data_IF_066669187323
#
_entry.id   IF_066669187323
#
_cell.length_a   1.000
_cell.length_b   1.000
_cell.length_c   1.000
_cell.angle_alpha   90.00
_cell.angle_beta   90.00
_cell.angle_gamma   90.00
#
_symmetry.space_group_name_H-M   'P 1'
#
loop_
_entity.id
_entity.type
_entity.pdbx_description
1 polymer ?
#
# COMPACT_ATOMS: atom_id res chain seq x y z
N UNK A 1 -30.72 0.04 -6.48
CA UNK A 1 -29.83 -0.15 -8.15
C UNK A 1 -29.40 -1.78 -7.07
N UNK A 2 -29.87 -3.04 -7.73
CA UNK A 2 -28.82 -4.25 -7.01
C UNK A 2 -27.32 -4.32 -7.15
N UNK A 3 -26.63 -3.74 -6.28
CA UNK A 3 -24.96 -3.83 -5.93
C UNK A 3 -24.87 -5.25 -5.80
N UNK A 4 -23.66 -5.51 -6.72
CA UNK A 4 -23.43 -7.18 -6.70
C UNK A 4 -22.63 -7.33 -7.01
N UNK A 5 -21.59 -6.79 -6.33
CA UNK A 5 -19.82 -6.52 -6.39
C UNK A 5 -19.24 -8.16 -6.18
N UNK A 6 -19.77 -9.27 -5.72
CA UNK A 6 -19.50 -10.42 -6.27
C UNK A 6 -19.34 -11.11 -7.36
N UNK A 7 -20.69 -10.56 -7.78
CA UNK A 7 -20.64 -10.36 -9.65
C UNK A 7 -19.79 -9.96 -10.51
N UNK A 8 -18.86 -8.80 -10.15
CA UNK A 8 -17.78 -8.68 -10.82
C UNK A 8 -16.84 -9.16 -10.85
N UNK A 9 -16.96 -10.68 -11.82
CA UNK A 9 -15.89 -10.96 -12.32
C UNK A 9 -14.54 -10.65 -12.60
N UNK A 10 -13.34 -10.20 -12.67
CA UNK A 10 -12.11 -9.85 -12.99
C UNK A 10 -12.51 -10.73 -14.66
N UNK A 11 -12.36 -9.67 -15.64
CA UNK A 11 -12.44 -9.93 -16.92
C UNK A 11 -11.19 -11.11 -17.12
N UNK A 12 -11.31 -12.25 -17.03
CA UNK A 12 -10.16 -13.20 -16.92
C UNK A 12 -10.37 -13.72 -18.40
N UNK A 13 -9.59 -14.25 -19.15
CA UNK A 13 -9.06 -14.27 -20.67
C UNK A 13 -10.36 -15.80 -20.75
N UNK A 14 -10.99 -15.71 -21.34
CA UNK A 14 -12.02 -16.61 -21.70
C UNK A 14 -11.40 -18.05 -22.60
N UNK A 15 -11.09 -18.12 -23.80
CA UNK A 15 -10.70 -19.26 -24.20
C UNK A 15 -9.02 -19.63 -24.24
N UNK A 16 -7.95 -18.32 -23.95
CA UNK A 16 -6.72 -18.42 -24.12
C UNK A 16 -6.05 -16.92 -23.94
N UNK A 17 -4.81 -17.53 -23.37
CA UNK A 17 -4.18 -16.22 -22.59
C UNK A 17 -3.27 -15.80 -23.84
N UNK A 18 -3.80 -14.28 -24.20
CA UNK A 18 -2.68 -13.95 -25.63
C UNK A 18 -1.05 -14.60 -25.26
N UNK A 19 -1.24 -14.46 -26.22
CA UNK A 19 0.94 -15.21 -26.41
C UNK A 19 1.46 -14.01 -25.65
N UNK A 20 1.60 -12.81 -26.11
CA UNK A 20 2.40 -11.92 -25.77
C UNK A 20 2.29 -11.48 -24.07
N UNK A 21 1.09 -11.48 -23.45
CA UNK A 21 1.10 -11.99 -21.99
C UNK A 21 1.78 -13.06 -21.37
N UNK A 22 1.75 -14.18 -21.98
CA UNK A 22 2.36 -15.03 -21.55
C UNK A 22 3.85 -15.39 -21.33
N UNK A 23 4.47 -15.00 -22.75
CA UNK A 23 5.73 -14.43 -23.12
C UNK A 23 6.35 -13.84 -22.16
N UNK A 24 5.59 -12.38 -21.99
CA UNK A 24 5.74 -11.59 -20.97
C UNK A 24 5.70 -12.18 -19.50
N UNK A 25 5.05 -12.97 -19.10
CA UNK A 25 4.67 -13.53 -17.77
C UNK A 25 6.65 -14.36 -17.46
N UNK A 26 6.89 -15.21 -18.71
CA UNK A 26 7.98 -15.59 -18.45
C UNK A 26 9.23 -14.90 -18.45
N UNK A 27 9.28 -13.57 -19.22
CA UNK A 27 10.40 -12.71 -19.39
C UNK A 27 10.47 -12.28 -17.99
N UNK A 28 9.33 -11.69 -17.00
CA UNK A 28 8.83 -11.25 -15.81
C UNK A 28 9.83 -11.98 -14.10
N UNK A 29 9.56 -13.13 -14.73
CA UNK A 29 9.87 -14.44 -14.09
C UNK A 29 11.59 -14.54 -14.10
N UNK A 30 12.18 -14.90 -15.55
CA UNK A 30 13.54 -14.74 -15.81
C UNK A 30 14.35 -13.85 -15.05
N UNK A 31 13.71 -12.20 -15.19
CA UNK A 31 14.27 -11.16 -14.93
C UNK A 31 14.22 -11.32 -13.39
N UNK A 32 13.07 -11.57 -12.80
CA UNK A 32 12.96 -11.58 -11.43
C UNK A 32 14.16 -12.80 -10.59
N UNK A 33 14.52 -13.91 -11.03
CA UNK A 33 15.40 -14.57 -11.12
C UNK A 33 16.65 -13.96 -10.74
N UNK A 34 17.21 -12.93 -11.69
CA UNK A 34 18.79 -12.87 -11.81
C UNK A 34 18.54 -11.80 -10.65
N UNK A 35 17.50 -11.38 -10.06
CA UNK A 35 17.62 -9.75 -8.84
C UNK A 35 18.50 -10.38 -7.72
N UNK A 36 19.53 -9.55 -7.56
CA UNK A 36 20.42 -9.81 -6.01
C UNK A 36 21.51 -11.31 -6.26
N UNK A 37 20.92 -11.99 -7.84
CA UNK A 37 21.86 -13.06 -7.80
C UNK A 37 23.61 -12.70 -7.56
N UNK A 38 24.11 -13.39 -7.26
CA UNK A 38 26.02 -13.00 -6.35
C UNK A 38 25.85 -12.09 -5.89
N UNK A 39 25.20 -11.59 -5.10
CA UNK A 39 25.32 -10.59 -4.14
C UNK A 39 25.57 -10.86 -2.67
N UNK A 40 26.58 -10.60 -2.38
CA UNK A 40 26.07 -10.94 -0.50
C UNK A 40 25.16 -11.27 -0.36
N UNK A 41 24.88 -11.84 0.99
CA UNK A 41 23.20 -11.49 1.90
C UNK A 41 22.99 -10.28 2.38
N UNK A 42 24.55 -9.66 2.98
CA UNK A 42 24.29 -7.95 3.38
C UNK A 42 23.88 -7.32 2.85
N UNK A 43 24.72 -7.38 1.35
CA UNK A 43 24.50 -6.18 0.54
C UNK A 43 23.29 -6.46 -0.47
N UNK A 44 22.41 -7.59 -0.06
CA UNK A 44 21.08 -7.44 -0.59
C UNK A 44 20.36 -7.25 0.11
N UNK A 45 20.32 -7.20 1.36
CA UNK A 45 19.55 -6.33 2.42
C UNK A 45 19.61 -4.81 2.28
N UNK A 46 20.76 -4.85 2.55
CA UNK A 46 21.05 -3.01 1.73
C UNK A 46 20.42 -2.48 0.72
N UNK A 47 20.56 -3.32 -0.04
CA UNK A 47 20.14 -2.95 -1.37
C UNK A 47 18.49 -2.89 -1.46
N UNK A 48 18.12 -3.90 -1.18
CA UNK A 48 16.30 -4.02 -0.87
C UNK A 48 16.00 -2.77 0.29
N UNK A 49 17.15 -2.62 1.33
CA UNK A 49 16.34 -1.05 2.23
C UNK A 49 16.07 0.05 1.06
N UNK A 50 17.22 0.56 0.28
CA UNK A 50 17.44 1.57 -0.30
C UNK A 50 15.91 1.37 -1.41
N UNK A 51 15.64 0.08 -2.27
CA UNK A 51 14.17 -0.44 -3.09
C UNK A 51 13.04 -0.14 -2.32
N UNK A 52 13.23 -0.18 -1.15
CA UNK A 52 11.48 0.48 -0.40
C UNK A 52 11.61 1.74 -0.45
N UNK A 53 12.74 2.47 -0.20
CA UNK A 53 12.45 4.06 0.16
C UNK A 53 12.49 4.55 -1.69
N UNK A 54 12.84 3.82 -2.06
CA UNK A 54 12.82 4.28 -4.00
C UNK A 54 11.07 3.97 -4.20
N UNK A 55 10.87 3.01 -3.77
CA UNK A 55 9.09 2.14 -4.08
C UNK A 55 7.99 3.08 -3.37
N UNK A 56 8.27 3.28 -2.38
CA UNK A 56 8.20 4.35 -1.58
C UNK A 56 7.78 5.88 -2.50
N UNK A 57 8.92 6.54 -2.39
CA UNK A 57 8.89 7.63 -3.10
C UNK A 57 8.02 7.37 -4.42
N UNK A 58 7.95 6.86 -5.14
CA UNK A 58 6.94 6.72 -6.58
C UNK A 58 5.69 6.57 -5.97
N UNK A 59 5.94 5.43 -4.72
CA UNK A 59 4.08 5.34 -4.63
C UNK A 59 2.93 6.85 -4.47
N UNK A 60 4.07 7.34 -3.11
CA UNK A 60 3.40 8.71 -2.67
C UNK A 60 3.53 9.84 -3.55
N UNK A 61 4.25 9.70 -4.63
CA UNK A 61 4.18 10.42 -5.63
C UNK A 61 3.30 10.42 -6.55
N UNK A 62 2.22 9.23 -7.03
CA UNK A 62 1.20 8.78 -7.63
C UNK A 62 0.31 9.47 -6.85
N UNK A 63 0.22 10.03 -5.54
CA UNK A 63 -1.08 10.20 -4.34
C UNK A 63 -0.92 11.96 -4.42
N UNK A 64 0.28 12.44 -5.26
CA UNK A 64 0.60 14.12 -5.11
C UNK A 64 1.76 14.24 -3.64
N UNK A 65 1.82 12.95 -3.08
CA UNK A 65 2.73 13.89 -2.01
C UNK A 65 4.35 13.51 -2.21
N UNK A 66 4.58 14.79 -2.48
CA UNK A 66 5.97 15.07 -2.73
C UNK A 66 6.90 14.54 -1.52
N UNK A 67 7.64 13.71 -1.14
CA UNK A 67 8.28 13.26 0.00
C UNK A 67 9.79 12.95 -0.16
N UNK A 68 10.64 14.02 -0.64
CA UNK A 68 12.50 13.60 -1.52
C UNK A 68 12.84 12.55 -0.56
N UNK A 69 13.80 11.65 -0.57
CA UNK A 69 13.87 9.76 -0.26
C UNK A 69 14.96 10.70 0.31
N UNK A 70 15.60 11.52 0.57
CA UNK A 70 16.69 12.27 1.97
C UNK A 70 15.33 12.29 3.17
N UNK A 71 14.46 12.53 2.89
CA UNK A 71 13.81 13.09 3.71
C UNK A 71 12.72 11.94 4.78
N UNK A 72 12.71 11.00 3.84
CA UNK A 72 12.18 9.68 4.13
C UNK A 72 13.25 8.78 4.93
N UNK A 73 14.69 9.03 4.52
CA UNK A 73 16.12 8.32 5.78
C UNK A 73 15.48 9.39 6.78
N UNK A 74 15.74 10.73 6.75
CA UNK A 74 15.42 11.37 8.25
C UNK A 74 14.96 10.97 9.10
N UNK A 75 13.51 10.74 8.62
CA UNK A 75 12.01 10.14 9.25
C UNK A 75 12.23 8.72 9.92
N UNK A 76 12.78 7.71 9.07
CA UNK A 76 13.08 6.54 9.20
C UNK A 76 14.32 6.08 10.38
N UNK A 77 15.52 7.48 10.21
CA UNK A 77 16.50 7.47 11.77
C UNK A 77 15.58 8.02 12.72
N UNK A 78 14.72 8.72 13.23
CA UNK A 78 14.23 9.21 13.96
C UNK A 78 14.75 10.59 13.98
N UNK A 79 15.50 11.13 13.45
CA UNK A 79 15.52 12.53 13.17
C UNK A 79 14.45 13.53 13.50
N UNK A 80 14.84 14.71 13.83
CA UNK A 80 13.80 16.20 13.37
C UNK A 80 13.76 16.36 12.36
N UNK A 81 12.34 16.55 11.91
CA UNK A 81 11.88 16.72 10.75
C UNK A 81 11.42 18.55 10.71
N UNK A 82 11.11 18.85 9.99
CA UNK A 82 10.79 20.22 9.45
C UNK A 82 9.33 20.12 9.58
N UNK A 83 8.57 20.98 10.63
CA UNK A 83 7.32 21.05 10.84
C UNK A 83 6.52 21.22 9.49
N UNK A 84 6.67 22.04 8.32
CA UNK A 84 5.62 22.01 7.00
C UNK A 84 6.39 20.75 6.16
N UNK A 85 7.24 20.01 6.36
CA UNK A 85 7.45 18.35 5.38
C UNK A 85 6.97 17.45 6.81
N UNK A 86 7.09 17.58 7.90
CA UNK A 86 6.72 16.59 8.51
C UNK A 86 6.00 15.25 8.80
N UNK A 87 4.65 15.91 8.30
CA UNK A 87 3.28 14.81 7.88
C UNK A 87 3.69 13.63 7.04
N UNK A 88 4.25 14.42 6.09
CA UNK A 88 4.15 13.57 4.50
C UNK A 88 5.81 12.86 4.76
N UNK A 89 6.96 12.93 4.92
CA UNK A 89 8.24 12.15 5.98
C UNK A 89 7.99 11.39 6.67
N UNK A 90 6.61 11.50 7.60
CA UNK A 90 5.82 10.32 8.57
C UNK A 90 5.19 9.77 7.96
N UNK A 91 4.12 9.55 6.82
CA UNK A 91 3.49 9.35 6.12
C UNK A 91 4.13 7.95 5.44
N UNK A 92 5.41 8.45 4.59
CA UNK A 92 6.48 8.20 3.66
C UNK A 92 7.16 6.80 5.04
N UNK A 93 7.47 7.33 6.39
CA UNK A 93 8.29 6.47 6.82
C UNK A 93 7.03 5.25 7.67
N UNK A 94 5.81 5.45 7.60
CA UNK A 94 5.27 4.52 7.55
C UNK A 94 4.73 3.06 6.67
N UNK A 95 4.85 3.49 5.40
CA UNK A 95 5.13 3.16 4.29
C UNK A 95 6.15 1.99 4.32
N UNK A 96 7.52 2.55 4.33
CA UNK A 96 8.63 1.67 4.82
C UNK A 96 8.40 0.71 5.67
N UNK A 97 8.11 1.02 7.11
CA UNK A 97 7.58 -0.11 8.01
C UNK A 97 6.94 -1.09 7.47
N UNK A 98 5.73 -0.54 7.56
CA UNK A 98 4.69 -1.67 7.13
C UNK A 98 5.48 -2.74 6.21
N UNK A 99 6.33 -2.31 4.92
CA UNK A 99 6.83 -3.26 3.80
C UNK A 99 7.95 -4.16 4.70
N UNK A 100 8.83 -3.77 5.62
CA UNK A 100 9.50 -4.24 6.34
C UNK A 100 8.63 -5.26 7.25
N UNK A 101 7.86 -5.15 7.85
CA UNK A 101 7.25 -6.04 8.17
C UNK A 101 6.51 -7.54 7.71
N UNK A 102 6.09 -6.78 6.39
CA UNK A 102 5.72 -8.11 5.68
C UNK A 102 6.83 -8.63 5.00
N UNK A 103 7.99 -8.25 4.71
CA UNK A 103 8.74 -8.90 4.00
C UNK A 103 9.50 -9.86 5.63
N UNK A 104 9.55 -9.28 6.38
CA UNK A 104 10.00 -10.13 7.85
C UNK A 104 8.98 -11.08 7.69
N UNK A 105 7.87 -10.74 7.80
CA UNK A 105 7.04 -12.32 7.74
C UNK A 105 6.57 -13.32 7.11
N UNK A 106 7.17 -12.51 5.51
CA UNK A 106 7.29 -13.07 4.47
C UNK A 106 8.42 -14.24 4.50
N UNK A 107 9.63 -13.59 5.25
CA UNK A 107 11.04 -14.67 5.18
C UNK A 107 10.94 -15.62 6.11
N UNK A 108 10.06 -15.29 7.66
CA UNK A 108 9.89 -16.59 8.57
C UNK A 108 8.75 -17.52 7.96
N UNK A 109 8.11 -17.23 6.82
CA UNK A 109 7.24 -18.23 6.46
C UNK A 109 5.72 -18.02 7.34
N UNK A 110 5.40 -16.68 7.85
CA UNK A 110 4.59 -16.42 8.33
C UNK A 110 3.37 -15.41 7.77
N UNK A 111 3.87 -14.86 6.57
CA UNK A 111 2.54 -13.84 6.19
C UNK A 111 1.56 -14.82 5.89
N UNK A 112 0.61 -13.90 5.96
CA UNK A 112 -1.04 -14.59 6.10
C UNK A 112 -1.11 -14.18 4.11
N UNK A 113 -2.35 -15.10 4.20
CA UNK A 113 -3.03 -14.86 2.79
C UNK A 113 -2.79 -13.90 2.24
N UNK A 114 -2.65 -12.75 1.40
CA UNK A 114 -2.16 -11.54 0.96
C UNK A 114 -3.60 -10.80 0.60
N UNK A 115 -4.94 -11.24 0.31
CA UNK A 115 -6.03 -11.48 -0.02
C UNK A 115 -6.70 -11.51 0.89
N UNK A 116 -6.48 -11.98 2.43
CA UNK A 116 -7.13 -12.24 3.20
C UNK A 116 -7.58 -11.00 4.19
N UNK A 117 -8.96 -10.83 4.74
CA UNK A 117 -9.55 -9.84 5.21
C UNK A 117 -8.17 -9.28 6.85
N UNK A 118 -8.13 -10.41 7.23
CA UNK A 118 -7.00 -10.58 8.34
C UNK A 118 -5.86 -9.30 7.81
N UNK A 119 -5.58 -10.14 6.57
CA UNK A 119 -4.27 -9.45 6.28
C UNK A 119 -4.21 -7.97 5.61
N UNK A 120 -5.68 -7.68 5.22
CA UNK A 120 -5.63 -6.67 4.78
C UNK A 120 -5.97 -5.22 5.59
N UNK A 121 -6.77 -5.78 7.07
CA UNK A 121 -6.97 -4.88 7.88
C UNK A 121 -5.68 -5.02 8.83
N UNK A 122 -4.72 -6.02 8.55
CA UNK A 122 -3.13 -5.57 9.60
C UNK A 122 -2.55 -4.77 8.86
N UNK A 123 -3.13 -4.85 7.46
CA UNK A 123 -1.98 -3.82 6.90
C UNK A 123 -2.27 -2.49 6.72
N UNK A 124 -3.89 -2.39 6.76
CA UNK A 124 -4.85 -0.67 7.11
C UNK A 124 -4.22 -0.15 8.53
N UNK A 125 -4.07 -1.11 9.34
CA UNK A 125 -4.14 -0.94 10.86
C UNK A 125 -2.15 -0.22 11.04
N UNK A 126 -1.73 -1.40 10.55
CA UNK A 126 -0.73 -0.86 10.99
C UNK A 126 0.29 0.23 10.02
N UNK A 127 -0.21 0.65 8.96
CA UNK A 127 0.10 1.83 8.35
C UNK A 127 -0.54 2.98 9.65
N UNK A 128 -1.64 3.29 9.65
CA UNK A 128 -2.54 4.20 9.85
C UNK A 128 -2.01 4.39 11.48
N UNK A 129 -1.48 3.43 12.20
CA UNK A 129 -0.83 3.69 13.46
C UNK A 129 0.48 4.41 13.17
N UNK A 130 1.23 3.97 12.65
CA UNK A 130 2.79 4.95 12.11
C UNK A 130 2.14 6.00 11.56
N UNK A 131 1.13 6.18 11.04
CA UNK A 131 0.47 7.76 10.47
C UNK A 131 0.70 9.07 11.33
N UNK A 132 0.92 10.41 11.28
CA UNK A 132 0.33 11.36 12.07
C UNK A 132 -0.91 11.53 12.53
N UNK A 133 -1.70 11.77 13.33
CA UNK A 133 -3.02 12.03 13.52
C UNK A 133 -3.17 12.90 12.34
N UNK A 134 -2.78 14.14 12.05
CA UNK A 134 -3.62 14.85 10.81
C UNK A 134 -3.37 14.16 9.72
N UNK A 135 -3.29 12.83 9.41
CA UNK A 135 -3.20 12.38 7.76
C UNK A 135 -4.35 11.54 8.48
N UNK A 136 -5.04 10.87 9.62
CA UNK A 136 -5.90 9.77 10.10
C UNK A 136 -7.20 10.69 10.07
N UNK A 137 -7.64 11.30 9.00
CA UNK A 137 -9.20 12.31 8.84
C UNK A 137 -9.16 11.89 7.17
N UNK A 138 -11.22 11.60 6.57
CA UNK A 138 -11.38 11.79 5.80
C UNK A 138 -11.74 13.11 5.55
N UNK A 139 -11.53 13.75 4.56
CA UNK A 139 -12.10 15.43 4.35
C UNK A 139 -13.73 15.29 3.04
N UNK A 140 -14.29 15.49 3.33
CA UNK A 140 -15.46 15.40 2.38
C UNK A 140 -15.43 17.04 1.98
N UNK A 141 -16.38 16.29 0.04
CA UNK A 141 -16.59 17.73 -0.20
C UNK A 141 -17.74 19.29 0.45
N UNK A 142 -18.13 18.52 1.34
CA UNK A 142 -19.20 19.43 2.20
C UNK A 142 -18.18 19.95 2.70
N UNK A 143 -17.03 19.99 3.32
CA UNK A 143 -16.01 20.55 4.21
C UNK A 143 -16.35 20.11 5.67
N UNK A 144 -16.91 18.78 5.59
CA UNK A 144 -17.16 17.52 6.98
C UNK A 144 -15.82 16.74 6.67
N UNK A 145 -15.46 16.56 8.31
CA UNK A 145 -14.59 15.54 8.56
C UNK A 145 -14.97 14.06 9.24
N UNK A 146 -14.41 12.93 8.56
CA UNK A 146 -14.33 11.92 9.80
C UNK A 146 -13.32 11.00 9.96
N UNK A 147 -13.05 10.43 11.23
CA UNK A 147 -11.81 10.23 11.61
C UNK A 147 -11.56 8.68 10.80
N UNK A 148 -9.95 8.47 10.46
CA UNK A 148 -9.88 6.96 9.95
C UNK A 148 -9.64 6.34 11.02
N UNK A 149 -10.42 4.96 11.15
CA UNK A 149 -9.93 4.09 12.18
C UNK A 149 -9.21 2.74 11.99
N UNK A 150 -7.93 2.88 12.16
CA UNK A 150 -6.66 1.73 11.95
C UNK A 150 -7.55 0.20 11.75
N UNK A 151 -7.52 -0.45 10.59
CA UNK A 151 -7.89 -1.98 10.23
C UNK A 151 -9.23 -1.72 10.36
N UNK A 152 -10.38 -0.62 10.48
CA UNK A 152 -11.67 -1.32 10.06
C UNK A 152 -12.18 -0.73 8.74
N UNK A 153 -12.86 -1.95 8.07
CA UNK A 153 -13.49 -1.79 7.43
C UNK A 153 -14.46 -1.10 7.69
N UNK A 154 -15.41 -0.32 5.83
CA UNK A 154 -16.36 0.91 5.88
C UNK A 154 -17.52 -0.28 6.76
N UNK A 155 -18.81 0.46 7.16
CA UNK A 155 -19.94 0.35 7.98
C UNK A 155 -21.13 0.75 6.99
N UNK A 156 -22.02 0.50 7.44
CA UNK A 156 -23.76 0.96 6.91
C UNK A 156 -24.01 2.17 7.45
N UNK A 157 -23.29 2.54 8.78
CA UNK A 157 -23.07 3.95 9.04
C UNK A 157 -22.04 4.76 8.83
N UNK A 158 -21.00 4.34 8.23
CA UNK A 158 -20.19 5.26 7.41
C UNK A 158 -20.95 6.19 6.37
N UNK A 159 -19.92 6.93 6.07
CA UNK A 159 -20.67 8.09 4.86
C UNK A 159 -19.89 7.15 3.35
N UNK A 160 -20.35 7.81 2.36
CA UNK A 160 -20.36 7.03 1.15
C UNK A 160 -19.39 7.94 0.38
N UNK A 161 -18.59 7.06 0.03
CA UNK A 161 -17.13 7.71 -0.13
C UNK A 161 -17.09 7.22 -2.31
N UNK A 162 -16.42 8.26 -2.39
CA UNK A 162 -16.21 8.16 -4.36
C UNK A 162 -14.99 8.41 -4.52
N UNK A 163 -14.35 8.03 -5.93
CA UNK A 163 -13.36 8.10 -6.10
C UNK A 163 -13.66 8.69 -7.62
N UNK A 164 -13.10 9.74 -7.52
CA UNK A 164 -13.72 10.75 -8.50
C UNK A 164 -14.75 10.50 -9.14
N UNK A 165 -15.12 9.78 -10.55
CA UNK A 165 -16.58 9.96 -10.93
C UNK A 165 -17.49 8.45 -10.42
N UNK A 166 -16.67 7.67 -9.82
CA UNK A 166 -16.80 6.63 -9.37
C UNK A 166 -17.13 6.34 -7.98
N UNK A 167 -18.26 5.28 -7.68
CA UNK A 167 -19.03 5.26 -6.28
C UNK A 167 -18.92 3.66 -6.04
N UNK A 168 -17.91 3.18 -5.36
CA UNK A 168 -17.59 1.90 -4.81
C UNK A 168 -18.41 1.16 -4.49
N UNK A 169 -18.44 0.01 -4.47
CA UNK A 169 -20.08 -0.67 -3.45
C UNK A 169 -19.97 0.19 -1.84
N UNK A 170 -21.33 0.17 -1.81
CA UNK A 170 -21.55 0.29 -0.51
C UNK A 170 -21.14 -0.52 0.90
N UNK A 171 -20.59 -0.28 1.74
CA UNK A 171 -20.60 -0.48 2.83
C UNK A 171 -20.84 -1.95 3.48
N UNK A 172 -21.98 -2.17 3.21
CA UNK A 172 -22.79 -3.49 3.63
C UNK A 172 -22.41 -5.11 2.40
N UNK A 173 -21.66 -4.03 1.54
CA UNK A 173 -21.41 -4.97 0.25
C UNK A 173 -19.49 -5.47 0.14
N UNK A 174 -19.06 -4.78 1.23
CA UNK A 174 -17.80 -4.44 1.57
C UNK A 174 -16.77 -5.43 2.71
N UNK A 175 -18.20 -5.06 4.01
CA UNK A 175 -17.72 -5.42 5.07
C UNK A 175 -18.08 -7.43 5.65
#
# INVERSE_FOLDING_TARGET
MLETPARIEPCFFEEHIPTELADLSVDIQREATGLGQGLHPDSAAELADLVRVMNCYYSNLIEGHNTRPRDIERALAGAELEEETRPLALEARAHVIVQRAIDEMHRKGTLPRPTSVEFLTWVHKSFYDEMPDEFRVIEHPDGTQEPIVPGRMRQDDDREVAVGRHLPPSSSRVA
#
